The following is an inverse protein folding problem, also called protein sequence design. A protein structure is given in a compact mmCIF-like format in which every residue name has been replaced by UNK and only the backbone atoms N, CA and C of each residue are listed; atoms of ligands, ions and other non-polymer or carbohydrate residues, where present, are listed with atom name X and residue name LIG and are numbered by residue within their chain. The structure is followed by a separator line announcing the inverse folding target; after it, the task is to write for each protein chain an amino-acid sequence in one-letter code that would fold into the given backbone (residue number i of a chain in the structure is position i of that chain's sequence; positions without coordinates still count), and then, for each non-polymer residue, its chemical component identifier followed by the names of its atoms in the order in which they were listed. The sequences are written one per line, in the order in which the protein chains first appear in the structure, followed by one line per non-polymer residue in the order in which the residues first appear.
data_IF_686352464492
#
_entry.id   IF_686352464492
#
_cell.length_a   1.000
_cell.length_b   1.000
_cell.length_c   1.000
_cell.angle_alpha   90.00
_cell.angle_beta   90.00
_cell.angle_gamma   90.00
#
_symmetry.space_group_name_H-M   'P 1'
#
loop_
_entity.id
_entity.type
_entity.pdbx_description
1 polymer ?
#
# COMPACT_ATOMS: atom_id res chain seq x y z
N UNK A 1 6.93 -17.48 -10.50
CA UNK A 1 6.38 -16.02 -9.76
C UNK A 1 4.88 -16.29 -10.32
N UNK A 2 3.74 -16.41 -9.39
CA UNK A 2 2.66 -16.05 -9.81
C UNK A 2 2.39 -14.32 -9.94
N UNK A 3 1.57 -13.97 -11.26
CA UNK A 3 1.00 -12.95 -10.94
C UNK A 3 -0.10 -13.07 -11.07
N UNK A 4 -0.88 -11.93 -9.98
CA UNK A 4 -2.00 -11.94 -9.66
C UNK A 4 -2.66 -10.26 -11.11
N UNK A 5 -3.62 -10.28 -11.41
CA UNK A 5 -3.96 -9.57 -12.13
C UNK A 5 -5.30 -8.84 -11.15
N UNK A 6 -5.19 -7.74 -10.85
CA UNK A 6 -6.92 -6.91 -10.64
C UNK A 6 -7.31 -6.13 -11.87
N UNK A 7 -8.43 -6.75 -11.90
CA UNK A 7 -9.60 -5.38 -13.20
C UNK A 7 -10.22 -4.68 -12.32
N UNK A 8 -9.81 -3.33 -13.02
CA UNK A 8 -10.67 -2.16 -12.48
C UNK A 8 -11.44 -1.61 -13.57
N UNK A 9 -12.29 -0.80 -13.01
CA UNK A 9 -13.78 0.37 -14.06
C UNK A 9 -13.62 1.68 -13.13
N UNK A 10 -12.57 2.67 -13.95
CA UNK A 10 -12.63 3.58 -13.44
C UNK A 10 -13.42 5.07 -15.07
N UNK A 11 -14.73 5.36 -14.21
CA UNK A 11 -15.21 5.77 -15.32
C UNK A 11 -15.09 7.82 -14.55
N UNK A 12 -14.33 8.13 -15.61
CA UNK A 12 -13.91 9.43 -15.22
C UNK A 12 -15.60 11.02 -14.78
N UNK A 13 -16.78 10.34 -15.40
CA UNK A 13 -17.73 10.80 -15.35
C UNK A 13 -18.01 11.00 -13.62
N UNK A 14 -17.66 9.61 -13.12
CA UNK A 14 -18.50 9.45 -11.70
C UNK A 14 -17.32 9.69 -10.67
N UNK A 15 -17.69 9.73 -9.28
CA UNK A 15 -17.00 9.34 -8.50
C UNK A 15 -17.11 8.21 -8.18
N UNK A 16 -15.85 7.72 -7.86
CA UNK A 16 -15.54 6.42 -7.45
C UNK A 16 -15.80 5.47 -6.53
N UNK A 17 -17.12 6.27 -6.06
CA UNK A 17 -17.49 6.23 -4.61
C UNK A 17 -18.10 4.47 -4.56
N UNK A 18 -18.27 3.52 -5.64
CA UNK A 18 -18.62 2.58 -5.68
C UNK A 18 -17.34 1.20 -6.12
N UNK A 19 -16.30 1.51 -5.80
CA UNK A 19 -15.47 0.33 -5.87
C UNK A 19 -15.29 -0.11 -4.47
N UNK A 20 -16.44 -0.39 -4.26
CA UNK A 20 -17.04 -1.10 -2.73
C UNK A 20 -16.28 -2.86 -2.06
N UNK A 21 -15.13 -2.90 -3.78
CA UNK A 21 -14.90 -4.51 -3.50
C UNK A 21 -13.12 -3.50 -3.18
N UNK A 22 -12.75 -2.96 -1.83
CA UNK A 22 -11.63 -2.55 -1.42
C UNK A 22 -10.56 -4.02 -1.82
N UNK A 23 -9.90 -3.52 -2.75
CA UNK A 23 -8.81 -4.82 -3.58
C UNK A 23 -8.14 -4.62 -2.58
N UNK A 24 -7.80 -6.08 -1.81
CA UNK A 24 -6.61 -6.40 -0.98
C UNK A 24 -5.42 -6.95 -0.97
N UNK A 25 -4.26 -5.90 -0.70
CA UNK A 25 -2.86 -6.69 -1.32
C UNK A 25 -2.16 -6.70 -0.36
N UNK A 26 -1.11 -7.63 -0.01
CA UNK A 26 -0.16 -8.22 0.97
C UNK A 26 1.17 -7.04 1.05
N UNK A 27 1.38 -6.58 2.27
CA UNK A 27 2.74 -5.99 2.08
C UNK A 27 3.79 -7.31 1.92
N UNK A 28 4.70 -6.99 1.13
CA UNK A 28 5.85 -7.39 0.79
C UNK A 28 6.27 -9.33 0.26
N UNK A 29 4.91 -9.06 -0.34
CA UNK A 29 4.29 -10.37 -1.13
C UNK A 29 5.26 -10.80 -2.18
N UNK A 30 5.71 -11.84 -2.77
CA UNK A 30 6.48 -12.03 -3.80
C UNK A 30 6.06 -12.38 -4.50
N UNK A 31 4.63 -12.09 -5.16
CA UNK A 31 4.00 -12.24 -6.07
C UNK A 31 3.92 -11.00 -6.86
N UNK A 32 3.88 -10.67 -8.41
CA UNK A 32 3.42 -9.68 -9.06
C UNK A 32 2.00 -9.19 -9.07
N UNK A 33 1.70 -8.14 -8.91
CA UNK A 33 0.41 -7.38 -8.81
C UNK A 33 0.13 -6.74 -9.70
N UNK A 34 -0.69 -6.89 -10.66
CA UNK A 34 -0.68 -5.73 -12.20
C UNK A 34 -2.39 -5.17 -11.73
N UNK A 35 -2.51 -4.04 -11.67
CA UNK A 35 -3.36 -3.13 -12.16
C UNK A 35 -3.78 -3.39 -13.70
N UNK A 36 -5.05 -3.57 -13.82
CA UNK A 36 -5.63 -3.31 -15.09
C UNK A 36 -6.67 -2.64 -15.01
N UNK A 37 -6.75 -1.73 -15.52
CA UNK A 37 -8.17 -0.72 -15.72
C UNK A 37 -8.69 -0.40 -17.20
N UNK A 38 -9.89 -0.29 -17.14
CA UNK A 38 -10.62 -0.09 -17.86
C UNK A 38 -11.05 1.05 -17.65
N UNK A 39 -10.71 2.69 -18.40
CA UNK A 39 -11.10 3.79 -18.89
C UNK A 39 -12.03 4.06 -19.33
N UNK A 40 -13.47 4.75 -18.64
CA UNK A 40 -14.85 5.30 -19.14
C UNK A 40 -15.12 6.85 -18.99
N UNK A 41 -15.74 7.05 -20.06
CA UNK A 41 -16.33 8.49 -20.04
C UNK A 41 -17.08 8.65 -20.27
N UNK A 42 -18.33 8.52 -19.17
CA UNK A 42 -20.18 8.18 -19.34
C UNK A 42 -20.44 6.93 -19.61
N UNK A 43 -19.98 6.51 -18.93
CA UNK A 43 -20.03 4.41 -19.58
C UNK A 43 -19.56 3.94 -20.22
N UNK A 44 -19.05 5.39 -21.36
CA UNK A 44 -18.48 5.02 -22.70
C UNK A 44 -17.01 4.75 -22.69
N UNK A 45 -16.44 3.80 -23.97
CA UNK A 45 -14.83 2.97 -23.21
C UNK A 45 -13.92 5.00 -23.60
N UNK A 46 -13.24 5.31 -23.07
CA UNK A 46 -12.43 6.32 -23.45
C UNK A 46 -10.99 5.59 -24.27
N UNK A 47 -10.75 6.24 -25.00
CA UNK A 47 -9.74 5.84 -26.25
C UNK A 47 -8.13 6.52 -26.01
N UNK A 48 -7.79 5.57 -25.76
CA UNK A 48 -6.36 5.66 -25.02
C UNK A 48 -5.39 5.16 -26.12
N UNK A 49 -5.47 5.21 -27.05
CA UNK A 49 -4.52 4.86 -28.13
C UNK A 49 -3.29 5.63 -28.32
N UNK A 50 -3.51 6.81 -28.31
CA UNK A 50 -2.72 8.14 -28.25
C UNK A 50 -2.09 8.94 -26.76
N UNK A 51 -2.26 8.00 -25.88
CA UNK A 51 -1.95 8.50 -24.58
C UNK A 51 -0.78 7.36 -23.76
N UNK A 52 -0.34 7.95 -22.45
CA UNK A 52 0.25 7.35 -21.79
C UNK A 52 -0.18 7.56 -20.61
N UNK A 53 -0.27 6.48 -19.21
CA UNK A 53 -0.53 6.68 -17.83
C UNK A 53 0.37 6.88 -16.99
N UNK A 54 0.51 7.47 -15.38
CA UNK A 54 0.98 7.37 -14.89
C UNK A 54 0.02 7.31 -13.41
N UNK A 55 -0.13 5.67 -12.91
CA UNK A 55 -0.34 5.33 -11.15
C UNK A 55 0.48 6.80 -10.21
N UNK A 56 -0.74 7.73 -9.82
CA UNK A 56 0.18 8.28 -8.39
C UNK A 56 -0.58 7.61 -7.61
N UNK A 57 0.20 7.41 -6.51
CA UNK A 57 -0.01 6.49 -5.23
C UNK A 57 -0.19 7.28 -4.14
N UNK A 58 -1.17 7.16 -2.99
CA UNK A 58 -0.29 7.77 -1.56
C UNK A 58 -0.23 6.70 -0.68
N UNK A 59 0.70 6.22 -0.07
CA UNK A 59 1.33 5.20 0.86
C UNK A 59 0.57 5.99 1.94
N UNK A 60 -0.46 4.54 2.76
CA UNK A 60 -0.90 5.07 4.40
C UNK A 60 0.16 5.72 5.45
N UNK A 61 1.34 5.87 5.27
CA UNK A 61 2.18 6.79 5.43
C UNK A 61 1.95 8.41 5.14
N UNK A 62 1.51 8.53 3.95
CA UNK A 62 1.21 10.23 3.56
C UNK A 62 2.30 10.49 2.26
N UNK A 63 3.33 9.18 2.18
CA UNK A 63 4.18 9.62 0.57
C UNK A 63 4.00 8.86 -0.30
N UNK A 64 4.22 10.43 -1.23
CA UNK A 64 3.40 9.77 -2.82
C UNK A 64 4.55 8.97 -3.67
N UNK A 65 3.80 8.08 -4.00
CA UNK A 65 4.94 7.64 -5.25
C UNK A 65 4.35 7.62 -6.76
N UNK A 66 5.13 7.91 -7.73
CA UNK A 66 4.49 7.70 -9.03
C UNK A 66 5.17 6.69 -9.62
N UNK A 67 4.49 6.44 -10.71
CA UNK A 67 4.54 5.30 -11.35
C UNK A 67 4.56 5.43 -12.75
N UNK A 68 5.32 5.10 -14.09
CA UNK A 68 4.78 5.14 -15.09
C UNK A 68 3.84 3.35 -15.68
N UNK A 69 2.65 3.66 -15.93
CA UNK A 69 1.85 2.47 -16.56
C UNK A 69 1.52 2.71 -18.17
N UNK A 70 1.89 1.01 -18.43
CA UNK A 70 1.73 0.87 -20.12
C UNK A 70 0.08 0.94 -20.41
N UNK A 71 0.06 1.26 -21.40
CA UNK A 71 -1.57 1.15 -22.20
C UNK A 71 -1.56 -0.10 -22.99
N UNK A 72 -2.37 -1.32 -22.98
CA UNK A 72 -2.52 -2.53 -23.83
C UNK A 72 -3.90 -2.83 -24.07
N UNK A 73 -3.87 -3.26 -25.16
CA UNK A 73 -5.75 -3.76 -25.11
C UNK A 73 -6.32 -2.20 -24.87
N UNK A 74 -6.04 -0.81 -24.66
CA UNK A 74 -7.11 -0.12 -24.55
C UNK A 74 -7.39 -0.03 -23.09
N UNK A 75 -6.56 -0.72 -22.26
CA UNK A 75 -6.40 -0.92 -20.59
C UNK A 75 -5.23 0.45 -20.52
N UNK A 76 -5.68 0.67 -19.25
CA UNK A 76 -4.13 1.07 -18.22
C UNK A 76 -3.49 -0.42 -17.58
N UNK A 77 -2.41 -0.79 -17.60
CA UNK A 77 -1.85 -1.49 -17.50
C UNK A 77 -0.64 -1.55 -16.40
N UNK A 78 -0.68 -1.16 -14.88
CA UNK A 78 0.16 -0.84 -14.07
C UNK A 78 0.86 -2.15 -13.19
N UNK A 79 2.12 -2.58 -13.34
CA UNK A 79 2.20 -3.88 -12.07
C UNK A 79 3.26 -3.05 -10.80
N UNK A 80 2.58 -3.54 -10.01
CA UNK A 80 3.16 -3.01 -8.47
C UNK A 80 4.67 -3.49 -8.18
N UNK A 81 5.19 -2.56 -7.58
CA UNK A 81 6.69 -2.50 -7.33
C UNK A 81 6.60 -2.70 -5.73
N UNK A 82 7.49 -3.64 -5.25
CA UNK A 82 7.83 -3.43 -3.97
C UNK A 82 7.61 -2.25 -2.97
N UNK A 83 7.98 -1.52 -3.51
CA UNK A 83 7.88 0.02 -3.01
C UNK A 83 6.41 0.47 -2.73
N UNK A 84 5.48 0.26 -3.85
CA UNK A 84 4.45 0.52 -3.24
C UNK A 84 3.70 -0.14 -2.42
N UNK A 85 3.86 -1.73 -2.25
CA UNK A 85 3.35 -2.11 -0.53
C UNK A 85 4.29 -2.53 0.05
N UNK A 86 5.07 -1.97 0.35
CA UNK A 86 6.06 -1.96 1.56
C UNK A 86 5.49 -1.38 3.05
N UNK A 87 4.35 -0.54 2.79
CA UNK A 87 3.82 -0.25 3.87
C UNK A 87 2.40 -0.52 4.04
N UNK A 88 1.54 -1.47 5.27
CA UNK A 88 0.29 -1.87 5.63
C UNK A 88 -0.47 -0.52 6.16
N UNK A 89 -1.69 -0.44 5.45
CA UNK A 89 -2.67 0.17 5.70
C UNK A 89 -3.35 0.65 4.10
N UNK A 90 -4.24 1.72 4.35
CA UNK A 90 -5.51 2.25 3.75
C UNK A 90 -4.73 3.22 2.26
N UNK A 91 -4.37 2.64 1.25
CA UNK A 91 -3.74 3.48 0.40
C UNK A 91 -4.90 4.44 -0.78
N UNK A 92 -4.14 5.95 -1.14
CA UNK A 92 -4.88 6.25 -2.01
C UNK A 92 -4.30 6.07 -3.43
N UNK A 93 -5.00 5.94 -4.69
CA UNK A 93 -4.70 5.81 -6.04
C UNK A 93 -5.33 6.46 -7.33
N UNK A 94 -4.85 7.24 -8.14
CA UNK A 94 -5.13 7.53 -9.25
C UNK A 94 -4.25 7.05 -10.41
N UNK A 95 -5.26 7.00 -11.60
CA UNK A 95 -4.55 7.39 -12.95
C UNK A 95 -3.95 9.06 -13.50
N UNK A 96 -3.50 9.35 -14.10
CA UNK A 96 -2.73 10.84 -14.76
C UNK A 96 -2.81 9.97 -16.28
N UNK A 97 -4.08 10.34 -17.23
CA UNK A 97 -3.76 10.31 -18.69
C UNK A 97 -3.39 11.85 -19.68
N UNK A 98 -2.01 11.29 -19.68
CA UNK A 98 -1.24 12.24 -20.89
C UNK A 98 -1.40 12.17 -21.77
N UNK A 99 -1.61 13.15 -23.33
CA UNK A 99 -1.15 12.63 -24.65
C UNK A 99 0.12 12.64 -24.83
N UNK A 100 0.47 12.32 -26.28
CA UNK A 100 1.60 12.13 -26.21
C UNK A 100 2.84 13.39 -26.27
N UNK A 101 2.49 14.42 -25.77
CA UNK A 101 3.35 15.37 -25.79
C UNK A 101 3.63 15.74 -24.30
N UNK A 102 3.02 14.59 -23.55
CA UNK A 102 2.91 14.68 -21.70
C UNK A 102 2.09 15.75 -21.32
N UNK A 103 1.58 16.67 -22.15
CA UNK A 103 -0.11 17.21 -21.35
C UNK A 103 -1.15 16.27 -20.46
N UNK A 104 -1.26 16.74 -19.41
CA UNK A 104 -2.38 16.13 -18.77
C UNK A 104 -3.50 16.17 -19.41
N UNK A 105 -4.41 14.91 -19.73
CA UNK A 105 -5.77 15.45 -20.52
C UNK A 105 -6.53 15.03 -19.63
N UNK A 106 -6.49 14.18 -18.43
CA UNK A 106 -7.18 13.54 -18.30
C UNK A 106 -7.11 12.56 -16.72
N UNK A 107 -7.52 13.06 -15.66
CA UNK A 107 -7.00 11.99 -14.10
C UNK A 107 -8.12 11.13 -13.52
N UNK A 108 -7.81 10.10 -13.59
CA UNK A 108 -9.49 9.14 -12.66
C UNK A 108 -9.55 9.59 -11.84
N UNK A 109 -10.82 9.16 -11.05
CA UNK A 109 -11.46 9.48 -9.70
C UNK A 109 -10.14 8.52 -8.50
N UNK A 110 -10.35 9.05 -7.48
CA UNK A 110 -9.23 8.39 -6.78
C UNK A 110 -10.39 6.95 -6.30
N UNK A 111 -9.18 5.93 -6.72
CA UNK A 111 -9.30 4.44 -6.02
C UNK A 111 -8.91 4.12 -5.05
N UNK A 112 -9.30 2.82 -4.09
CA UNK A 112 -8.64 2.98 -2.52
C UNK A 112 -8.07 1.42 -2.52
N UNK A 113 -6.64 0.86 -2.20
CA UNK A 113 -6.31 -0.48 -2.14
C UNK A 113 -5.67 -0.16 -0.48
N UNK A 114 -6.29 -1.61 0.12
CA UNK A 114 -5.65 -1.89 1.12
C UNK A 114 -5.05 -2.87 1.26
N UNK A 115 -3.57 -2.88 1.51
CA UNK A 115 -2.40 -3.52 2.23
C UNK A 115 -2.36 -4.19 3.25
N UNK A 116 -2.32 -5.04 3.33
CA UNK A 116 -2.88 -5.96 4.69
C UNK A 116 -1.09 -6.24 5.47
N UNK A 117 -1.30 -6.18 6.31
CA UNK A 117 0.23 -6.79 7.17
C UNK A 117 0.71 -7.96 6.35
N UNK A 118 2.12 -8.05 5.83
CA UNK A 118 2.79 -9.37 6.00
C UNK A 118 2.40 -10.32 6.68
N UNK A 119 2.55 -11.74 6.51
CA UNK A 119 2.68 -12.52 7.01
C UNK A 119 4.55 -12.90 7.44
N UNK A 120 4.42 -12.00 8.28
CA UNK A 120 5.92 -12.18 9.37
C UNK A 120 5.63 -13.44 10.12
N UNK A 121 5.89 -14.40 10.43
CA UNK A 121 5.96 -15.59 11.73
C UNK A 121 6.51 -14.67 12.29
N UNK A 122 5.67 -14.33 14.02
CA UNK A 122 6.12 -13.57 14.88
C UNK A 122 7.65 -14.30 15.88
N UNK A 123 8.59 -13.85 15.48
CA UNK A 123 10.03 -14.82 16.14
C UNK A 123 9.08 -14.79 17.36
N UNK A 124 9.19 -16.04 17.56
CA UNK A 124 9.08 -16.89 19.34
C UNK A 124 10.42 -15.90 19.87
N UNK A 125 9.80 -14.77 20.72
CA UNK A 125 10.79 -14.47 21.98
C UNK A 125 12.17 -15.30 21.82
N UNK A 126 12.96 -14.94 21.77
CA UNK A 126 14.16 -15.97 22.17
C UNK A 126 14.30 -16.23 23.98
N UNK A 127 14.27 -17.65 24.02
CA UNK A 127 14.24 -17.91 25.71
C UNK A 127 15.12 -17.13 26.18
N UNK A 128 16.32 -16.82 25.65
CA UNK A 128 17.67 -16.21 26.38
C UNK A 128 17.73 -14.42 25.91
N UNK A 129 16.71 -13.86 25.23
CA UNK A 129 16.31 -12.69 25.63
C UNK A 129 16.20 -11.94 27.07
N UNK A 130 17.69 -11.43 27.51
CA UNK A 130 17.64 -10.40 28.56
C UNK A 130 16.23 -9.77 29.09
N UNK A 131 15.42 -10.06 29.86
CA UNK A 131 14.46 -9.69 30.15
C UNK A 131 14.97 -7.68 30.93
N UNK A 132 14.09 -6.55 30.41
CA UNK A 132 14.53 -5.35 31.11
C UNK A 132 14.25 -5.53 32.56
N UNK A 133 15.16 -5.16 33.06
CA UNK A 133 15.10 -5.15 34.81
C UNK A 133 14.32 -3.89 35.53
N UNK A 134 13.40 -4.70 36.00
CA UNK A 134 12.25 -3.51 36.23
C UNK A 134 13.01 -2.89 37.66
N UNK A 135 12.98 -1.82 37.65
CA UNK A 135 13.94 -0.41 38.53
C UNK A 135 13.15 -0.56 39.88
N UNK A 136 11.64 -1.07 39.39
CA UNK A 136 10.74 -0.94 41.26
C UNK A 136 11.19 -2.18 42.12
N UNK A 137 11.96 -3.10 42.03
CA UNK A 137 12.29 -4.37 42.59
C UNK A 137 13.29 -4.06 43.21
N UNK A 138 14.29 -2.67 42.88
CA UNK A 138 15.52 -2.51 43.73
C UNK A 138 15.10 -2.05 45.03
N UNK A 139 13.94 -1.31 45.16
CA UNK A 139 13.91 -0.05 46.33
C UNK A 139 13.32 -0.58 47.77
N UNK A 140 13.16 -2.03 47.89
CA UNK A 140 12.34 -2.41 49.13
C UNK A 140 13.75 -3.49 49.71
N UNK A 141 14.77 -3.35 49.58
CA UNK A 141 15.91 -4.11 50.37
C UNK A 141 16.77 -3.66 51.45
N UNK A 142 16.54 -2.03 51.83
CA UNK A 142 17.76 -1.58 52.66
C UNK A 142 17.16 -1.19 53.88
N UNK A 143 15.94 -2.20 54.61
CA UNK A 143 14.99 -2.15 55.99
C UNK A 143 15.77 -3.51 56.57
N UNK A 144 16.28 -3.51 57.62
CA UNK A 144 16.76 -4.54 58.64
C UNK A 144 18.44 -5.17 58.28
N UNK A 145 19.54 -4.98 59.33
CA UNK A 145 19.63 -5.40 60.50
C UNK A 145 20.87 -4.70 61.31
N UNK A 146 20.54 -4.10 62.42
CA UNK A 146 21.13 -4.45 64.06
C UNK A 146 22.71 -4.28 64.01
N UNK A 147 23.40 -3.60 64.78
CA UNK A 147 24.60 -3.42 64.96
C UNK A 147 24.78 -4.01 66.64
N UNK A 148 24.39 -4.62 67.27
CA UNK A 148 24.96 -5.09 68.49
C UNK A 148 26.57 -5.90 68.64
N UNK A 149 27.36 -4.77 69.15
CA UNK A 149 28.65 -5.31 69.73
C UNK A 149 28.69 -5.69 71.13
N UNK A 150 28.88 -6.91 71.42
CA UNK A 150 29.41 -7.23 72.82
C UNK A 150 31.15 -6.91 72.96
#
# INVERSE_FOLDING_TARGET
MDTVTIPLTLDLSKQNSTLNEITRLRQNESNSTILQAKVLDHNEEFDLSQCSAELHFKKPNGEICVQAAQIEDNNVVCTLNNEITAISGNAEAYFQICNKDKAVVNTTNTFYLQILPGLTPVKKKDPNEPQPIDLHTLSNNNERKVAEWI
#
